data_IF_943852436051
#
_entry.id   IF_943852436051
#
_cell.length_a   1.000
_cell.length_b   1.000
_cell.length_c   1.000
_cell.angle_alpha   90.00
_cell.angle_beta   90.00
_cell.angle_gamma   90.00
#
_symmetry.space_group_name_H-M   'P 1'
#
loop_
_entity.id
_entity.type
_entity.pdbx_description
1 polymer ?
#
# COMPACT_ATOMS: atom_id res chain seq x y z
N UNK A 1 11.04 -73.13 -38.90
CA UNK A 1 9.77 -72.95 -40.33
C UNK A 1 9.87 -71.32 -39.89
N UNK A 2 10.22 -70.68 -41.45
CA UNK A 2 10.17 -69.97 -42.18
C UNK A 2 9.50 -68.41 -41.51
N UNK A 3 10.29 -67.28 -41.92
CA UNK A 3 10.74 -67.00 -43.50
C UNK A 3 11.22 -65.13 -43.27
N UNK A 4 12.70 -65.02 -43.87
CA UNK A 4 12.43 -64.11 -45.28
C UNK A 4 11.60 -62.75 -45.09
N UNK A 5 11.87 -61.35 -45.42
CA UNK A 5 13.01 -60.85 -45.58
C UNK A 5 12.58 -59.39 -45.86
N UNK A 6 13.45 -58.37 -46.06
CA UNK A 6 13.71 -57.16 -46.96
C UNK A 6 13.37 -55.82 -46.10
N UNK A 7 14.44 -54.86 -46.11
CA UNK A 7 13.97 -53.43 -45.96
C UNK A 7 13.13 -52.62 -47.13
N UNK A 8 13.08 -51.62 -47.40
CA UNK A 8 13.67 -50.06 -46.78
C UNK A 8 11.86 -49.42 -46.70
N UNK A 9 11.72 -47.68 -46.02
CA UNK A 9 11.49 -46.82 -46.92
C UNK A 9 12.27 -45.54 -46.27
N UNK A 10 13.00 -44.64 -46.87
CA UNK A 10 13.81 -43.58 -47.00
C UNK A 10 11.95 -42.38 -46.69
N UNK A 11 12.76 -41.57 -45.75
CA UNK A 11 12.05 -40.13 -45.96
C UNK A 11 13.29 -39.23 -45.66
N UNK A 12 14.37 -38.92 -45.70
CA UNK A 12 15.17 -37.47 -46.18
C UNK A 12 14.17 -36.59 -46.27
N UNK A 13 13.30 -35.66 -45.48
CA UNK A 13 13.62 -34.59 -45.22
C UNK A 13 14.34 -33.65 -45.36
N UNK A 14 14.82 -32.61 -46.17
CA UNK A 14 15.65 -31.55 -46.18
C UNK A 14 15.04 -30.96 -46.01
N UNK A 15 15.29 -30.12 -44.38
CA UNK A 15 14.55 -28.84 -43.94
C UNK A 15 15.19 -27.59 -44.58
N UNK A 16 15.19 -27.11 -45.53
CA UNK A 16 15.27 -25.52 -45.79
C UNK A 16 15.86 -24.42 -44.72
N UNK A 17 16.78 -24.45 -44.00
CA UNK A 17 17.23 -23.73 -43.35
C UNK A 17 17.07 -22.17 -44.40
N UNK A 18 15.89 -21.21 -44.78
CA UNK A 18 16.36 -19.95 -44.68
C UNK A 18 16.93 -19.17 -43.89
N UNK A 19 17.61 -18.43 -44.05
CA UNK A 19 18.21 -17.25 -42.85
C UNK A 19 17.25 -16.61 -42.26
N UNK A 20 17.01 -16.10 -41.50
CA UNK A 20 16.30 -15.39 -40.83
C UNK A 20 17.16 -13.79 -40.66
N UNK A 21 16.78 -13.18 -41.20
CA UNK A 21 17.59 -11.53 -41.24
C UNK A 21 16.99 -10.89 -40.10
N UNK A 22 17.48 -11.31 -39.15
CA UNK A 22 16.97 -10.35 -37.98
C UNK A 22 17.34 -9.01 -38.47
N UNK A 23 16.81 -7.95 -38.82
CA UNK A 23 16.55 -6.65 -38.85
C UNK A 23 16.83 -6.00 -36.97
N UNK A 24 17.94 -6.33 -36.73
CA UNK A 24 17.94 -4.85 -35.48
C UNK A 24 17.48 -3.38 -35.71
N UNK A 25 16.29 -3.09 -35.58
CA UNK A 25 15.73 -2.58 -35.48
C UNK A 25 16.04 -1.87 -34.06
N UNK A 26 16.63 -0.05 -34.23
CA UNK A 26 16.83 0.32 -32.78
C UNK A 26 15.93 0.55 -31.65
N UNK A 27 16.13 -0.50 -30.71
CA UNK A 27 15.14 -0.41 -29.02
C UNK A 27 15.52 1.03 -29.09
N UNK A 28 14.37 2.12 -29.12
CA UNK A 28 14.41 3.39 -28.97
C UNK A 28 13.66 3.55 -27.50
N UNK A 29 14.32 4.00 -26.27
CA UNK A 29 14.64 3.73 -25.49
C UNK A 29 13.21 4.14 -24.84
N UNK A 30 12.69 3.25 -24.39
CA UNK A 30 11.30 3.01 -23.59
C UNK A 30 11.60 3.68 -22.03
N UNK A 31 11.76 4.81 -22.14
CA UNK A 31 11.26 5.41 -20.72
C UNK A 31 10.61 4.72 -20.40
N UNK A 32 10.31 3.86 -19.19
CA UNK A 32 9.53 3.27 -17.88
C UNK A 32 9.16 4.52 -17.64
N UNK A 33 8.49 5.38 -17.93
CA UNK A 33 7.17 6.69 -17.12
C UNK A 33 6.59 5.47 -16.06
N UNK A 34 7.51 5.76 -14.48
CA UNK A 34 6.91 5.21 -13.84
C UNK A 34 5.60 5.67 -13.11
N UNK A 35 4.59 5.25 -13.33
CA UNK A 35 3.22 5.67 -13.13
C UNK A 35 3.47 6.61 -11.08
N UNK A 36 3.19 8.23 -11.97
CA UNK A 36 3.21 8.74 -11.28
C UNK A 36 1.80 8.72 -10.41
N UNK A 37 1.67 7.87 -9.45
CA UNK A 37 0.25 7.73 -8.51
C UNK A 37 0.50 9.20 -7.65
N UNK A 38 -0.54 9.97 -7.78
CA UNK A 38 -0.49 11.07 -7.34
C UNK A 38 -1.18 10.74 -5.57
N UNK A 39 -0.09 10.60 -4.65
CA UNK A 39 -0.38 9.71 -3.61
C UNK A 39 -1.03 11.25 -2.74
N UNK A 40 -2.15 11.29 -2.15
CA UNK A 40 -2.59 12.59 -1.45
C UNK A 40 -1.52 12.10 -0.59
N UNK A 41 -1.39 13.04 0.34
CA UNK A 41 -0.48 13.60 1.72
C UNK A 41 -1.21 14.16 2.53
N UNK A 42 -1.09 13.57 3.94
CA UNK A 42 -1.37 14.39 5.15
C UNK A 42 -0.82 14.43 6.56
N UNK A 43 -1.29 15.33 6.77
CA UNK A 43 -0.15 15.73 8.38
C UNK A 43 -0.62 15.50 9.58
N UNK A 44 0.31 14.11 10.45
CA UNK A 44 -0.62 14.19 11.57
C UNK A 44 -1.00 15.28 12.32
N UNK A 45 -2.17 14.79 13.24
CA UNK A 45 -1.92 16.44 14.22
C UNK A 45 -1.44 15.91 15.21
N UNK A 46 -1.00 14.77 15.80
CA UNK A 46 -0.20 15.00 16.98
C UNK A 46 1.44 14.48 16.48
N UNK A 47 2.28 13.71 15.87
CA UNK A 47 3.62 14.15 15.62
C UNK A 47 3.99 14.94 14.37
N UNK A 48 3.16 15.86 13.52
CA UNK A 48 2.92 16.43 12.63
C UNK A 48 3.75 16.03 11.35
N UNK A 49 4.19 14.51 11.65
CA UNK A 49 4.70 13.85 10.23
C UNK A 49 3.49 13.75 9.11
N UNK A 50 4.32 14.06 7.64
CA UNK A 50 3.66 13.69 6.29
C UNK A 50 3.55 12.82 5.89
N UNK A 51 2.36 11.80 5.76
CA UNK A 51 2.12 10.61 5.47
C UNK A 51 1.09 10.57 4.02
N UNK A 52 0.93 9.27 3.37
CA UNK A 52 0.37 9.05 2.37
C UNK A 52 -0.95 8.75 3.41
N UNK A 53 -2.10 9.31 2.89
CA UNK A 53 -3.60 8.83 2.53
C UNK A 53 -4.41 8.08 3.44
N UNK A 54 -3.60 7.01 2.70
CA UNK A 54 -3.86 5.48 3.54
C UNK A 54 -2.99 4.48 4.63
N UNK A 55 -2.26 5.51 5.16
CA UNK A 55 -1.41 5.22 6.07
C UNK A 55 -2.01 5.86 7.58
N UNK A 56 -3.17 6.53 7.35
CA UNK A 56 -3.54 7.63 8.23
C UNK A 56 -4.86 7.13 8.37
N UNK A 57 -5.46 7.70 10.00
CA UNK A 57 -6.86 7.28 10.76
C UNK A 57 -7.09 8.79 10.70
N UNK A 58 -8.48 8.68 10.26
CA UNK A 58 -9.15 9.89 10.52
C UNK A 58 -9.58 10.23 12.01
N UNK A 59 -8.90 11.51 12.92
CA UNK A 59 -9.37 11.58 14.50
C UNK A 59 -10.63 11.67 14.49
N UNK A 60 -11.11 10.62 15.82
CA UNK A 60 -12.94 9.98 15.86
C UNK A 60 -13.43 11.76 16.10
N UNK A 61 -15.10 11.49 15.38
CA UNK A 61 -15.81 12.45 15.74
C UNK A 61 -16.80 12.15 17.10
N UNK A 62 -16.90 10.82 17.80
CA UNK A 62 -17.22 10.88 18.40
C UNK A 62 -16.88 11.40 19.52
N UNK A 63 -17.58 11.91 20.51
CA UNK A 63 -16.94 13.13 21.72
C UNK A 63 -16.59 12.37 23.00
N UNK A 64 -17.18 10.83 23.60
CA UNK A 64 -16.23 10.22 24.18
C UNK A 64 -14.95 9.90 23.73
N UNK A 65 -15.41 8.95 22.53
CA UNK A 65 -14.43 8.27 22.00
C UNK A 65 -12.75 9.89 21.57
N UNK A 66 -13.74 10.75 21.26
CA UNK A 66 -12.63 12.13 21.26
C UNK A 66 -11.62 12.22 22.62
N UNK A 67 -12.26 12.47 24.04
CA UNK A 67 -11.38 12.40 24.79
C UNK A 67 -10.42 11.21 25.22
N UNK A 68 -11.31 10.09 24.96
CA UNK A 68 -10.12 8.99 25.13
C UNK A 68 -8.92 9.32 24.50
N UNK A 69 -9.20 9.72 23.20
CA UNK A 69 -7.91 9.23 21.66
C UNK A 69 -6.85 10.44 22.39
N UNK A 70 -7.36 11.66 23.05
CA UNK A 70 -6.93 13.03 23.13
C UNK A 70 -5.96 12.74 24.45
N UNK A 71 -6.61 11.72 25.50
CA UNK A 71 -5.92 11.52 26.75
C UNK A 71 -4.66 10.63 26.60
N UNK A 72 -5.24 9.40 25.54
CA UNK A 72 -3.76 8.56 24.82
C UNK A 72 -1.97 9.14 23.94
N UNK A 73 -2.49 10.43 23.73
CA UNK A 73 -1.77 11.24 23.00
C UNK A 73 -1.00 12.08 23.62
N UNK A 74 -1.56 12.42 24.80
CA UNK A 74 -1.10 13.30 25.49
C UNK A 74 -1.34 13.47 27.54
N UNK A 75 -0.43 13.33 27.46
CA UNK A 75 -0.13 12.74 29.18
C UNK A 75 -0.73 13.70 30.13
N UNK A 76 -0.20 15.35 29.92
CA UNK A 76 -0.29 16.53 30.44
C UNK A 76 -1.90 17.30 30.27
N UNK A 77 -2.48 17.59 31.46
CA UNK A 77 -3.24 18.67 31.47
C UNK A 77 -3.21 19.68 30.02
N UNK A 78 -2.53 20.56 30.31
CA UNK A 78 -2.28 21.46 29.09
C UNK A 78 -2.19 21.26 27.65
N UNK A 79 -1.38 19.93 27.92
CA UNK A 79 -1.37 19.25 26.19
C UNK A 79 -2.73 18.63 26.01
N UNK A 80 -3.64 18.26 26.59
CA UNK A 80 -4.63 17.73 26.23
C UNK A 80 -5.58 18.68 26.27
N UNK A 81 -5.46 20.16 26.83
CA UNK A 81 -6.12 20.96 26.54
C UNK A 81 -5.33 21.80 24.98
N UNK A 82 -4.84 21.71 24.47
CA UNK A 82 -4.12 22.22 23.65
C UNK A 82 -4.34 21.69 22.48
N UNK A 83 -4.18 20.40 22.36
CA UNK A 83 -4.95 19.55 21.18
C UNK A 83 -6.24 19.84 21.16
N UNK A 84 -7.21 19.91 22.30
CA UNK A 84 -8.47 19.14 22.04
C UNK A 84 -8.60 21.32 21.31
N UNK A 85 -7.99 21.93 21.71
CA UNK A 85 -8.65 23.19 21.09
C UNK A 85 -8.00 23.48 19.40
N UNK A 86 -7.09 22.84 19.02
CA UNK A 86 -6.34 22.97 17.90
C UNK A 86 -7.59 21.72 16.98
N UNK A 87 -8.10 20.92 17.28
CA UNK A 87 -8.76 20.03 17.15
C UNK A 87 -10.37 20.68 16.73
N UNK A 88 -10.33 21.70 17.31
CA UNK A 88 -11.80 22.27 17.36
C UNK A 88 -11.73 23.01 16.20
N UNK A 89 -10.67 23.80 15.23
CA UNK A 89 -10.97 24.39 14.56
C UNK A 89 -10.75 23.92 13.27
N UNK A 90 -9.95 22.60 13.12
CA UNK A 90 -9.85 21.22 12.16
C UNK A 90 -11.03 20.59 11.87
N UNK A 91 -11.44 21.24 10.29
CA UNK A 91 -12.33 19.94 9.79
C UNK A 91 -12.09 18.67 9.20
N UNK A 92 -11.32 18.23 9.11
CA UNK A 92 -10.34 16.73 9.24
C UNK A 92 -9.45 16.44 9.80
N UNK A 93 -9.04 16.35 10.82
CA UNK A 93 -7.54 16.00 11.74
C UNK A 93 -7.35 14.60 11.30
N UNK A 94 -6.05 14.18 11.19
CA UNK A 94 -5.62 12.58 10.95
C UNK A 94 -4.33 12.43 12.05
N UNK A 95 -4.29 11.13 11.90
CA UNK A 95 -3.27 10.61 12.70
C UNK A 95 -2.44 9.10 12.17
N UNK A 96 -1.27 9.13 12.12
CA UNK A 96 -0.34 8.32 11.38
C UNK A 96 -0.82 6.68 11.79
N UNK A 97 -0.93 6.26 10.91
CA UNK A 97 -1.76 4.36 11.65
C UNK A 97 -0.44 3.93 12.85
N UNK A 98 0.82 4.28 12.54
CA UNK A 98 1.96 3.94 13.89
C UNK A 98 1.38 4.57 15.40
N UNK A 99 0.41 5.34 15.21
CA UNK A 99 0.09 5.91 17.02
C UNK A 99 -0.95 4.64 17.33
N UNK A 100 -1.30 3.23 16.36
CA UNK A 100 -1.86 2.20 16.66
C UNK A 100 -1.31 1.09 17.03
N UNK A 101 -1.64 -0.02 17.77
CA UNK A 101 -1.03 -1.38 17.71
C UNK A 101 -1.38 -1.97 16.36
N UNK A 102 -0.49 -2.68 15.59
CA UNK A 102 -1.02 -3.74 14.04
C UNK A 102 -2.21 -4.38 14.92
N UNK A 103 -2.98 -4.79 16.17
CA UNK A 103 -4.15 -5.52 16.52
C UNK A 103 -5.46 -4.43 16.52
N UNK A 104 -4.93 -3.28 16.67
CA UNK A 104 -5.71 -2.49 16.18
C UNK A 104 -6.71 -2.48 14.92
N UNK A 105 -6.28 -2.81 14.03
CA UNK A 105 -6.74 -3.13 12.73
C UNK A 105 -7.53 -4.36 12.47
N UNK A 106 -8.60 -3.90 11.53
CA UNK A 106 -9.32 -4.87 11.26
C UNK A 106 -8.98 -5.30 9.48
N UNK A 107 -8.95 -6.58 9.31
CA UNK A 107 -8.53 -6.24 7.52
C UNK A 107 -9.99 -7.21 7.69
N UNK A 108 -10.99 -6.78 6.21
CA UNK A 108 -12.18 -7.73 6.20
C UNK A 108 -12.05 -7.10 4.36
N UNK A 109 -13.12 -7.70 3.72
CA UNK A 109 -13.52 -7.60 1.84
C UNK A 109 -13.19 -6.12 1.50
N UNK A 110 -14.05 -5.13 2.76
CA UNK A 110 -13.90 -3.87 2.52
C UNK A 110 -12.79 -2.63 2.98
N UNK A 111 -11.24 -3.51 3.21
CA UNK A 111 -10.40 -3.40 3.27
C UNK A 111 -9.49 -3.39 4.84
N UNK A 112 -8.65 -2.37 5.39
CA UNK A 112 -8.06 -2.47 7.00
C UNK A 112 -9.38 -1.09 7.52
N UNK A 113 -9.87 -1.51 8.68
CA UNK A 113 -10.53 -0.87 9.20
C UNK A 113 -10.12 -0.72 10.60
N UNK A 114 -9.91 0.47 11.33
CA UNK A 114 -9.57 0.70 13.11
C UNK A 114 -11.11 -0.08 13.83
N UNK A 115 -10.16 -0.38 14.76
CA UNK A 115 -11.72 -1.30 15.94
C UNK A 115 -12.50 -0.28 16.50
N UNK A 116 -13.64 -0.45 16.61
CA UNK A 116 -14.25 0.77 17.80
C UNK A 116 -13.76 0.95 19.37
N UNK A 117 -13.17 0.20 19.52
CA UNK A 117 -12.01 0.49 21.27
C UNK A 117 -10.76 0.63 20.83
N UNK A 118 -10.57 0.80 19.55
CA UNK A 118 -8.85 1.27 19.41
C UNK A 118 -8.56 2.39 20.11
N UNK A 119 -7.69 3.09 20.77
CA UNK A 119 -6.57 3.99 21.00
C UNK A 119 -6.06 4.79 20.64
N UNK A 120 -5.24 5.37 20.27
CA UNK A 120 -4.28 5.95 19.89
C UNK A 120 -2.70 6.33 20.88
N UNK A 121 -1.71 5.99 21.08
CA UNK A 121 -0.77 6.10 22.00
C UNK A 121 0.61 6.80 21.19
N UNK A 122 1.18 8.12 22.37
CA UNK A 122 1.93 8.51 21.38
C UNK A 122 2.99 9.14 22.84
N UNK A 123 4.37 8.55 22.68
CA UNK A 123 5.69 9.21 23.83
C UNK A 123 6.04 10.25 23.45
N UNK A 124 6.29 11.34 24.05
CA UNK A 124 6.91 12.50 23.70
C UNK A 124 8.09 12.66 24.48
#
# INVERSE_FOLDING_TARGET
MNHTMVSPLDTTSEIKEEPIEIKDEPIDDLKQEEPTVNVRRRICVVCEQKQNERDMCQFTKHPKKRITWVNGVRSTPDGRISLLAHLSVMKSPYLCANHFAPSDFTHNAKGTGLKSDSVPFFEV
#
